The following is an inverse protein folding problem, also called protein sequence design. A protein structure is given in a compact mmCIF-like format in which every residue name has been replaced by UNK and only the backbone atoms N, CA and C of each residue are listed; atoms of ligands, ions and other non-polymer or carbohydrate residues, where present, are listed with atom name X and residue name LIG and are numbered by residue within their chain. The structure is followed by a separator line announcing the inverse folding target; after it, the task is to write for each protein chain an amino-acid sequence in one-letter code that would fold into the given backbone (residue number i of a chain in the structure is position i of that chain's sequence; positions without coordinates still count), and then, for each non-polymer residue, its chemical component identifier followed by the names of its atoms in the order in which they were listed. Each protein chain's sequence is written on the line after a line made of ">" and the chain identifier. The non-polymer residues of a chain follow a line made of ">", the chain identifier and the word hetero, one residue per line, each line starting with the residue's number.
data_IF_605408821229
#
_entry.id   IF_605408821229
#
_cell.length_a   1.000
_cell.length_b   1.000
_cell.length_c   1.000
_cell.angle_alpha   90.00
_cell.angle_beta   90.00
_cell.angle_gamma   90.00
#
_symmetry.space_group_name_H-M   'P 1'
#
loop_
_entity.id
_entity.type
_entity.pdbx_description
1 polymer ?
#
# COMPACT_ATOMS: atom_id res chain seq x y z
N UNK A 1 -23.78 5.98 3.19
CA UNK A 1 -24.11 5.29 2.50
C UNK A 1 -22.57 5.22 1.78
N UNK A 2 -21.80 4.35 1.10
CA UNK A 2 -21.37 4.32 0.31
C UNK A 2 -22.17 4.46 -1.83
N UNK A 3 -21.71 4.78 -2.44
CA UNK A 3 -22.55 5.02 -3.32
C UNK A 3 -22.12 3.62 -4.59
N UNK A 4 -23.15 3.44 -5.29
CA UNK A 4 -23.51 1.97 -5.92
C UNK A 4 -22.08 2.18 -6.96
N UNK A 5 -21.60 3.54 -7.04
CA UNK A 5 -20.79 3.11 -7.93
C UNK A 5 -19.28 2.44 -7.39
N UNK A 6 -19.21 3.14 -6.54
CA UNK A 6 -18.08 2.82 -5.67
C UNK A 6 -18.10 1.52 -5.50
N UNK A 7 -19.01 0.76 -4.86
CA UNK A 7 -19.20 -0.60 -4.39
C UNK A 7 -19.03 -1.79 -5.49
N UNK A 8 -19.29 -1.15 -7.01
CA UNK A 8 -19.20 -1.96 -8.01
C UNK A 8 -17.96 -1.78 -8.61
N UNK A 9 -17.01 -0.75 -8.31
CA UNK A 9 -15.56 -0.93 -8.72
C UNK A 9 -14.37 -1.26 -7.51
N UNK A 10 -15.15 -1.05 -6.58
CA UNK A 10 -14.73 -2.41 -5.08
C UNK A 10 -14.56 -3.37 -5.24
N UNK A 11 -15.95 -3.80 -5.78
CA UNK A 11 -16.43 -5.50 -5.99
C UNK A 11 -14.87 -6.00 -7.36
N UNK A 12 -15.16 -5.26 -8.48
CA UNK A 12 -14.13 -5.20 -9.41
C UNK A 12 -12.95 -5.30 -9.05
N UNK A 13 -12.05 -4.45 -7.72
CA UNK A 13 -11.10 -4.55 -7.64
C UNK A 13 -10.33 -5.82 -6.29
N UNK A 14 -11.79 -6.28 -5.69
CA UNK A 14 -11.64 -7.38 -5.14
C UNK A 14 -11.29 -8.86 -5.63
N UNK A 15 -12.22 -9.06 -6.84
CA UNK A 15 -12.34 -9.88 -7.83
C UNK A 15 -10.90 -10.31 -8.70
N UNK A 16 -10.05 -8.76 -8.87
CA UNK A 16 -8.94 -8.49 -9.33
C UNK A 16 -7.73 -9.40 -8.38
N UNK A 17 -7.99 -9.22 -7.29
CA UNK A 17 -6.65 -9.48 -5.99
C UNK A 17 -7.21 -10.56 -5.23
N UNK A 18 -8.23 -11.24 -5.63
CA UNK A 18 -8.47 -12.44 -4.64
C UNK A 18 -8.94 -14.12 -6.28
N UNK A 19 -9.47 -13.98 -7.07
CA UNK A 19 -10.26 -14.73 -7.83
C UNK A 19 -9.52 -14.48 -9.14
N UNK A 20 -9.03 -13.32 -9.44
CA UNK A 20 -8.73 -13.59 -11.07
C UNK A 20 -7.73 -14.45 -11.42
N UNK A 21 -6.27 -14.60 -10.63
CA UNK A 21 -5.71 -15.51 -11.45
C UNK A 21 -6.21 -17.25 -11.17
N UNK A 22 -7.21 -17.96 -10.48
CA UNK A 22 -7.59 -19.23 -10.28
C UNK A 22 -8.79 -18.96 -11.39
N UNK A 23 -9.55 -17.89 -11.48
CA UNK A 23 -10.35 -18.21 -12.70
C UNK A 23 -10.15 -17.84 -14.24
N UNK A 24 -8.53 -17.58 -14.49
CA UNK A 24 -8.09 -16.96 -15.45
C UNK A 24 -6.96 -18.41 -15.55
N UNK A 25 -6.35 -19.47 -15.41
CA UNK A 25 -5.55 -20.59 -15.41
C UNK A 25 -6.10 -21.05 -17.12
N UNK A 26 -5.43 -22.07 -17.37
CA UNK A 26 -5.68 -23.13 -18.76
C UNK A 26 -5.54 -24.37 -18.39
N UNK A 27 -5.63 -24.49 -16.81
CA UNK A 27 -5.79 -25.54 -15.65
C UNK A 27 -6.77 -25.69 -14.66
N UNK A 28 -6.97 -26.60 -14.13
CA UNK A 28 -7.94 -27.04 -13.17
C UNK A 28 -7.56 -27.37 -11.56
N UNK A 29 -7.47 -26.09 -11.22
CA UNK A 29 -6.69 -26.06 -9.25
C UNK A 29 -7.49 -26.94 -8.52
N UNK A 30 -7.61 -28.37 -8.37
CA UNK A 30 -7.90 -29.10 -8.01
C UNK A 30 -7.04 -29.09 -6.50
N UNK A 31 -5.88 -29.02 -6.46
CA UNK A 31 -5.19 -28.83 -5.20
C UNK A 31 -3.90 -28.25 -5.56
N UNK A 32 -3.26 -27.57 -4.45
CA UNK A 32 -2.28 -26.75 -4.47
C UNK A 32 -0.66 -27.61 -4.81
N UNK A 33 -0.42 -28.94 -5.17
CA UNK A 33 0.26 -29.84 -5.61
C UNK A 33 0.33 -29.91 -7.10
N UNK A 34 -0.65 -29.07 -7.73
CA UNK A 34 -0.61 -29.03 -8.73
C UNK A 34 0.39 -27.68 -8.88
N UNK A 35 0.44 -26.82 -8.06
CA UNK A 35 1.43 -25.77 -8.26
C UNK A 35 2.96 -26.03 -8.04
N UNK A 36 3.66 -27.50 -8.07
CA UNK A 36 4.66 -28.24 -7.98
C UNK A 36 5.34 -27.86 -9.21
N UNK A 37 4.01 -28.43 -10.33
CA UNK A 37 4.61 -28.13 -11.84
C UNK A 37 5.42 -26.71 -12.04
N UNK A 38 6.06 -26.52 -12.50
CA UNK A 38 7.07 -25.22 -12.49
C UNK A 38 6.27 -24.02 -13.97
N UNK A 39 5.88 -25.06 -14.91
CA UNK A 39 5.04 -24.06 -15.71
C UNK A 39 3.74 -23.69 -15.66
N UNK A 40 2.93 -24.29 -14.89
CA UNK A 40 1.85 -24.03 -13.81
C UNK A 40 1.48 -22.91 -12.86
N UNK A 41 2.82 -22.98 -12.22
CA UNK A 41 2.87 -22.34 -10.90
C UNK A 41 3.12 -20.81 -11.70
N UNK A 42 4.33 -20.99 -12.70
CA UNK A 42 4.64 -19.59 -13.47
C UNK A 42 3.32 -19.20 -13.70
N UNK A 43 2.51 -19.62 -14.70
CA UNK A 43 1.12 -19.42 -15.09
C UNK A 43 -0.01 -18.61 -14.38
N UNK A 44 -0.14 -19.52 -12.92
CA UNK A 44 -1.12 -19.56 -12.42
C UNK A 44 -0.73 -17.89 -11.35
N UNK A 45 1.22 -17.60 -11.39
CA UNK A 45 1.63 -16.83 -10.73
C UNK A 45 1.72 -14.97 -11.43
N UNK A 46 1.62 -15.54 -12.90
CA UNK A 46 1.57 -14.24 -14.11
C UNK A 46 0.41 -14.12 -14.13
N UNK A 47 -0.85 -14.92 -14.18
CA UNK A 47 -2.53 -14.08 -13.90
C UNK A 47 -2.51 -14.09 -12.80
N UNK A 48 -2.12 -13.88 -11.62
CA UNK A 48 -2.10 -13.57 -10.34
C UNK A 48 -2.05 -12.02 -10.32
N UNK A 49 -0.68 -12.19 -11.11
CA UNK A 49 -0.39 -10.74 -10.95
C UNK A 49 -0.64 -9.93 -11.82
N UNK A 50 -1.26 -10.30 -13.21
CA UNK A 50 -2.39 -9.74 -14.01
C UNK A 50 -3.50 -8.96 -13.48
N UNK A 51 -4.07 -9.61 -12.60
CA UNK A 51 -5.04 -9.65 -11.86
C UNK A 51 -4.68 -8.38 -10.84
N UNK A 52 -3.77 -8.30 -10.22
CA UNK A 52 -3.21 -7.34 -9.22
C UNK A 52 -2.92 -5.86 -10.31
N UNK A 53 -2.74 -6.47 -11.18
CA UNK A 53 -1.98 -5.03 -11.94
C UNK A 53 -3.71 -3.92 -12.65
N UNK A 54 -4.53 -4.85 -12.84
CA UNK A 54 -6.03 -4.18 -13.25
C UNK A 54 -5.89 -3.82 -11.56
N UNK A 55 -6.07 -4.22 -10.44
CA UNK A 55 -6.53 -3.81 -9.46
C UNK A 55 -5.85 -2.55 -8.92
N UNK A 56 -4.64 -2.42 -9.00
CA UNK A 56 -3.95 -1.50 -8.77
C UNK A 56 -3.74 -0.18 -10.19
N UNK A 57 -4.50 -0.61 -10.98
CA UNK A 57 -4.72 0.68 -12.29
C UNK A 57 -5.92 1.13 -11.38
N UNK A 58 -6.97 0.37 -11.20
CA UNK A 58 -8.40 1.06 -10.63
C UNK A 58 -8.29 1.49 -9.38
N UNK A 59 -7.70 1.01 -8.58
CA UNK A 59 -7.24 1.78 -7.04
C UNK A 59 -5.92 3.06 -7.38
N UNK A 60 -5.83 3.69 -8.24
CA UNK A 60 -4.71 4.92 -8.37
C UNK A 60 -6.09 5.61 -9.16
N UNK A 61 -6.90 5.25 -10.16
CA UNK A 61 -7.75 6.02 -10.46
C UNK A 61 -8.76 6.41 -9.88
N UNK A 62 -9.20 5.53 -8.61
CA UNK A 62 -10.09 5.87 -8.15
C UNK A 62 -9.49 6.76 -6.78
N UNK A 63 -8.34 6.44 -6.47
CA UNK A 63 -7.82 7.48 -5.27
C UNK A 63 -7.53 9.01 -6.35
N UNK A 64 -7.23 8.87 -7.41
CA UNK A 64 -6.81 10.65 -8.22
C UNK A 64 -8.45 11.05 -8.16
N UNK A 65 -9.41 10.60 -8.57
CA UNK A 65 -10.42 11.10 -8.61
C UNK A 65 -11.28 11.41 -6.89
N UNK A 66 -10.52 11.20 -6.17
CA UNK A 66 -11.03 10.99 -4.53
C UNK A 66 -10.55 12.80 -4.28
N UNK A 67 -9.06 12.15 -4.41
CA UNK A 67 -8.30 13.30 -4.09
C UNK A 67 -8.92 14.20 -4.69
N UNK A 68 -9.05 14.71 -6.08
CA UNK A 68 -9.89 15.69 -6.33
C UNK A 68 -10.41 16.25 -5.57
N UNK A 69 -11.78 15.71 -5.73
CA UNK A 69 -12.63 15.52 -4.92
C UNK A 69 -12.65 16.46 -3.53
N UNK A 70 -11.74 15.48 -2.54
CA UNK A 70 -11.65 16.02 -1.45
C UNK A 70 -10.83 17.52 -1.28
N UNK A 71 -9.66 17.50 -1.77
CA UNK A 71 -9.68 19.13 -2.39
C UNK A 71 -10.52 19.99 -2.51
N UNK A 72 -11.16 19.51 -3.24
CA UNK A 72 -12.63 20.77 -3.91
C UNK A 72 -13.58 20.81 -2.53
N UNK A 73 -13.95 20.18 -1.94
CA UNK A 73 -14.84 19.76 -0.57
C UNK A 73 -14.23 20.62 0.69
N UNK A 74 -12.47 20.58 0.78
CA UNK A 74 -11.95 21.36 1.75
C UNK A 74 -12.11 22.45 1.23
N UNK A 75 -12.10 23.18 0.14
CA UNK A 75 -12.20 24.23 -0.20
C UNK A 75 -13.31 25.36 0.10
N UNK A 76 -14.64 24.34 -0.65
CA UNK A 76 -15.85 24.80 -0.08
C UNK A 76 -16.00 24.84 1.56
N UNK A 77 -15.88 24.26 2.26
CA UNK A 77 -15.96 23.90 3.70
C UNK A 77 -14.97 25.45 4.06
N UNK A 78 -13.63 26.01 3.54
CA UNK A 78 -12.78 27.36 4.38
C UNK A 78 -14.01 28.44 3.81
N UNK A 79 -14.41 28.38 2.77
CA UNK A 79 -15.46 29.57 2.29
C UNK A 79 -16.58 29.48 2.73
N UNK A 80 -17.46 28.73 2.96
CA UNK A 80 -18.73 28.38 3.96
C UNK A 80 -18.33 28.95 5.29
N UNK A 81 -17.13 28.72 6.08
CA UNK A 81 -16.36 29.37 7.32
C UNK A 81 -16.61 30.64 7.31
N UNK A 82 -15.87 30.92 6.02
CA UNK A 82 -15.30 32.63 6.17
C UNK A 82 -16.38 33.47 5.87
N UNK A 83 -17.54 33.03 4.52
CA UNK A 83 -19.04 33.48 4.77
C UNK A 83 -19.87 33.41 6.42
N UNK A 84 -19.69 32.48 6.99
CA UNK A 84 -20.28 32.26 8.29
C UNK A 84 -21.78 31.82 7.85
N UNK A 85 -21.53 31.10 6.72
CA UNK A 85 -22.92 30.23 6.27
C UNK A 85 -23.33 29.06 7.75
N UNK A 86 -24.63 28.65 7.35
CA UNK A 86 -25.10 28.22 8.38
C UNK A 86 -24.33 26.67 8.54
N UNK A 87 -24.37 26.53 10.05
CA UNK A 87 -23.41 25.70 10.96
C UNK A 87 -24.41 24.23 9.86
N UNK A 88 -25.35 24.12 9.47
CA UNK A 88 -26.15 22.42 9.35
C UNK A 88 -25.57 22.47 8.01
N UNK A 89 -24.83 23.26 7.45
CA UNK A 89 -24.54 23.33 5.29
C UNK A 89 -23.21 22.91 5.58
N UNK A 90 -22.52 23.35 6.66
CA UNK A 90 -20.76 23.45 7.21
C UNK A 90 -20.43 21.53 7.60
N UNK A 91 -21.72 21.05 8.24
CA UNK A 91 -22.03 19.89 8.63
C UNK A 91 -21.81 19.15 7.88
N UNK A 92 -22.51 19.17 6.81
CA UNK A 92 -22.77 17.90 6.06
C UNK A 92 -21.79 18.04 4.77
N UNK A 93 -20.80 19.21 4.60
CA UNK A 93 -20.03 19.09 3.96
C UNK A 93 -18.73 18.59 4.57
N UNK A 94 -18.91 18.63 5.61
CA UNK A 94 -18.03 18.03 6.82
C UNK A 94 -18.08 16.35 6.80
N UNK A 95 -19.56 16.02 6.48
CA UNK A 95 -19.73 14.84 6.62
C UNK A 95 -19.33 14.00 5.12
N UNK A 96 -19.50 14.65 4.09
CA UNK A 96 -18.91 14.68 2.57
C UNK A 96 -17.78 13.94 2.80
N UNK A 97 -16.82 14.73 3.48
CA UNK A 97 -15.35 14.90 3.49
C UNK A 97 -14.73 13.65 4.09
N UNK A 98 -15.32 12.92 5.38
CA UNK A 98 -14.81 11.87 5.79
C UNK A 98 -15.46 10.81 5.32
N UNK A 99 -16.75 11.02 4.22
CA UNK A 99 -17.09 9.92 3.28
C UNK A 99 -15.85 9.84 2.61
N UNK A 100 -15.35 10.64 1.97
CA UNK A 100 -14.30 10.79 1.11
C UNK A 100 -12.87 9.87 1.46
N UNK A 101 -13.07 10.08 2.90
CA UNK A 101 -11.31 9.76 3.45
C UNK A 101 -11.48 8.34 3.66
N UNK A 102 -12.72 7.69 4.19
CA UNK A 102 -13.72 6.50 4.32
C UNK A 102 -12.94 5.73 3.08
N UNK A 103 -13.33 6.29 1.95
CA UNK A 103 -13.60 5.70 0.47
C UNK A 103 -11.95 5.19 0.50
N UNK A 104 -10.69 6.58 0.78
CA UNK A 104 -9.64 6.44 0.24
C UNK A 104 -9.10 5.46 1.24
N UNK A 105 -9.32 5.09 2.25
CA UNK A 105 -8.81 4.06 3.09
C UNK A 105 -9.07 2.90 2.39
N UNK A 106 -10.38 2.48 2.17
CA UNK A 106 -10.74 1.29 1.61
C UNK A 106 -9.97 0.97 0.83
N UNK A 107 -9.81 1.50 -0.24
CA UNK A 107 -8.89 1.36 -1.31
C UNK A 107 -7.53 0.90 -1.26
N UNK A 108 -7.00 1.92 -0.43
CA UNK A 108 -5.84 1.30 0.34
C UNK A 108 -5.27 0.34 0.58
N UNK A 109 -6.49 0.03 1.62
CA UNK A 109 -6.66 -1.44 2.13
C UNK A 109 -7.08 -2.97 1.05
N UNK A 110 -7.30 -2.50 -0.12
CA UNK A 110 -7.32 -3.68 -1.08
C UNK A 110 -5.82 -3.51 -1.84
N UNK A 111 -5.30 -2.24 -1.99
CA UNK A 111 -3.99 -2.54 -1.80
C UNK A 111 -3.04 -3.20 -0.97
N UNK A 112 -3.23 -3.11 0.28
CA UNK A 112 -2.82 -3.28 0.98
C UNK A 112 -2.46 -5.17 1.16
N UNK A 113 -3.80 -5.31 0.81
CA UNK A 113 -4.20 -7.08 0.45
C UNK A 113 -3.38 -7.75 -0.56
N UNK A 114 -3.06 -6.79 -1.63
CA UNK A 114 -1.62 -7.13 -2.59
C UNK A 114 -0.11 -7.64 -1.87
N UNK A 115 -0.27 -6.38 -1.31
CA UNK A 115 1.18 -6.43 -0.89
C UNK A 115 1.34 -7.83 0.58
N UNK A 116 -0.10 -7.98 1.45
CA UNK A 116 0.52 -8.97 2.18
C UNK A 116 0.19 -10.27 1.85
N UNK A 117 -0.03 -10.24 0.15
CA UNK A 117 -0.18 -11.56 -0.38
C UNK A 117 1.73 -11.57 -1.11
N UNK A 118 2.35 -10.63 -1.68
CA UNK A 118 3.30 -10.44 -2.20
C UNK A 118 4.71 -11.44 -0.99
N UNK A 119 3.85 -10.89 -0.08
CA UNK A 119 4.92 -11.05 1.31
C UNK A 119 4.91 -12.01 2.03
N UNK A 120 4.24 -13.05 1.94
CA UNK A 120 3.91 -14.49 2.34
C UNK A 120 2.79 -14.25 3.10
N UNK A 121 2.19 -13.42 3.81
CA UNK A 121 1.75 -13.03 5.07
C UNK A 121 2.76 -12.86 6.27
N UNK A 122 4.06 -12.47 5.79
CA UNK A 122 4.89 -12.57 7.05
C UNK A 122 5.38 -11.36 7.83
N UNK A 123 4.57 -11.22 8.76
CA UNK A 123 4.29 -9.82 9.63
C UNK A 123 6.01 -9.23 10.36
N UNK A 124 6.57 -10.07 10.04
CA UNK A 124 8.43 -9.90 10.48
C UNK A 124 8.80 -9.11 9.31
N UNK A 125 8.54 -9.28 8.12
CA UNK A 125 8.77 -8.29 7.18
C UNK A 125 8.29 -7.05 6.94
N UNK A 126 6.61 -7.02 7.21
CA UNK A 126 5.66 -5.97 7.08
C UNK A 126 6.08 -5.04 7.81
N UNK A 127 6.28 -5.78 9.00
CA UNK A 127 6.63 -4.23 10.57
C UNK A 127 8.26 -3.67 10.14
N UNK A 128 8.50 -3.80 9.50
CA UNK A 128 10.02 -3.39 9.01
C UNK A 128 9.82 -1.94 7.89
N UNK A 129 8.83 -2.34 6.72
CA UNK A 129 8.25 -1.39 6.22
C UNK A 129 7.85 -0.04 6.37
N UNK A 130 7.28 -0.36 7.61
CA UNK A 130 6.54 0.56 8.38
C UNK A 130 7.51 1.78 9.06
N UNK A 131 7.51 3.11 9.24
CA UNK A 131 8.34 4.07 9.61
C UNK A 131 7.95 4.96 10.12
N UNK A 132 5.92 4.72 11.13
CA UNK A 132 5.41 5.86 11.22
C UNK A 132 5.40 7.07 10.65
N UNK A 133 5.56 7.32 9.36
CA UNK A 133 5.77 8.48 8.75
C UNK A 133 4.20 8.96 8.47
N UNK A 134 3.68 9.96 7.92
CA UNK A 134 2.32 10.18 8.00
C UNK A 134 2.39 9.83 6.33
N UNK A 135 1.16 8.92 5.87
CA UNK A 135 0.82 8.94 4.47
C UNK A 135 1.30 9.88 3.34
N UNK A 136 1.81 9.79 2.79
CA UNK A 136 1.82 10.67 1.17
C UNK A 136 0.56 10.37 0.77
N UNK A 137 0.26 12.01 0.35
CA UNK A 137 -1.16 11.83 -0.48
C UNK A 137 -0.71 11.70 -2.08
N UNK A 138 -1.53 10.14 -2.72
CA UNK A 138 -1.13 9.97 -3.81
C UNK A 138 -1.49 11.08 -4.65
N UNK A 139 -2.52 11.84 -4.25
CA UNK A 139 -2.55 12.99 -5.70
C UNK A 139 -1.88 14.26 -5.60
N UNK A 140 -0.42 14.12 -4.74
CA UNK A 140 0.48 14.91 -5.25
C UNK A 140 1.88 14.32 -5.65
N UNK A 141 1.86 13.27 -5.96
CA UNK A 141 3.13 12.43 -6.50
C UNK A 141 2.95 11.98 -7.76
N UNK A 142 4.28 11.95 -8.78
CA UNK A 142 4.14 11.80 -10.24
C UNK A 142 3.86 10.81 -10.85
N UNK A 143 2.28 10.03 -10.30
CA UNK A 143 2.13 8.72 -10.49
C UNK A 143 2.29 8.37 -12.00
N UNK A 144 1.99 9.01 -13.39
CA UNK A 144 2.11 8.94 -14.29
C UNK A 144 3.70 8.42 -14.57
N UNK A 145 4.66 8.95 -14.26
CA UNK A 145 6.35 8.13 -14.11
C UNK A 145 6.13 6.97 -13.56
N UNK A 146 5.29 6.54 -12.57
CA UNK A 146 5.44 5.09 -11.35
C UNK A 146 4.79 4.17 -12.10
N UNK A 147 3.70 4.83 -12.84
CA UNK A 147 2.84 3.75 -13.77
C UNK A 147 3.49 3.12 -15.17
N UNK A 148 4.28 4.48 -15.47
CA UNK A 148 5.16 4.17 -17.11
C UNK A 148 6.02 3.17 -16.15
N UNK A 149 6.96 3.07 -15.32
CA UNK A 149 7.84 2.20 -14.78
C UNK A 149 7.33 0.50 -14.77
N UNK A 150 6.38 0.93 -13.58
CA UNK A 150 5.52 -0.44 -13.21
C UNK A 150 5.07 -1.01 -14.51
N UNK A 151 4.52 -0.20 -15.59
CA UNK A 151 4.07 -1.22 -16.98
C UNK A 151 4.97 -1.83 -17.36
N UNK A 152 6.56 -1.06 -17.93
CA UNK A 152 7.46 -1.74 -18.12
C UNK A 152 8.32 -2.59 -17.80
N UNK A 153 8.60 -2.03 -16.02
CA UNK A 153 8.33 -4.13 -15.43
C UNK A 153 7.55 -5.23 -15.96
N UNK A 154 6.34 -4.82 -15.60
CA UNK A 154 5.55 -6.28 -15.91
C UNK A 154 5.14 -6.89 -17.29
N UNK A 155 5.06 -5.68 -18.64
CA UNK A 155 5.94 -6.22 -19.57
C UNK A 155 6.49 -7.05 -20.11
N UNK A 156 7.83 -6.67 -19.47
CA UNK A 156 9.25 -7.37 -19.61
C UNK A 156 8.69 -9.44 -19.24
N UNK A 157 8.57 -8.98 -17.90
CA UNK A 157 7.62 -10.38 -17.37
C UNK A 157 6.82 -10.41 -16.28
N UNK A 158 5.91 -11.07 -16.55
CA UNK A 158 4.22 -10.85 -16.13
C UNK A 158 4.52 -11.74 -14.84
N UNK A 159 5.17 -12.46 -14.52
CA UNK A 159 5.53 -13.15 -13.05
C UNK A 159 6.37 -12.01 -12.32
N UNK A 160 6.69 -10.91 -12.52
CA UNK A 160 7.45 -10.25 -11.98
C UNK A 160 6.13 -9.19 -11.10
N UNK A 161 5.82 -8.63 -10.71
CA UNK A 161 4.49 -8.05 -9.95
C UNK A 161 5.30 -6.19 -9.09
N UNK A 162 5.81 -5.44 -9.74
CA UNK A 162 5.73 -4.22 -9.50
C UNK A 162 4.38 -3.74 -8.63
N UNK A 163 4.44 -3.02 -7.29
CA UNK A 163 3.13 -2.54 -6.81
C UNK A 163 4.01 -1.26 -6.09
N UNK A 164 3.05 -0.37 -6.20
CA UNK A 164 3.21 1.10 -6.06
C UNK A 164 2.96 1.27 -4.70
N UNK A 165 4.27 1.39 -3.68
CA UNK A 165 4.47 1.81 -2.46
C UNK A 165 3.16 2.71 -2.01
N UNK A 166 3.16 3.85 -2.30
CA UNK A 166 2.49 4.97 -2.17
C UNK A 166 0.94 4.64 -1.75
N UNK A 167 -0.22 3.53 -2.81
CA UNK A 167 -1.68 2.89 -3.15
C UNK A 167 -1.52 2.23 -1.37
N UNK A 168 -0.04 1.74 -0.98
CA UNK A 168 -0.26 1.02 0.96
C UNK A 168 -0.64 1.98 1.78
N UNK A 169 -1.21 1.73 2.95
CA UNK A 169 -1.05 2.01 3.91
C UNK A 169 -0.03 1.71 5.10
N UNK A 170 0.84 1.14 4.98
CA UNK A 170 1.95 0.39 5.75
C UNK A 170 3.49 0.22 5.03
N UNK A 171 3.45 0.60 3.73
CA UNK A 171 4.89 0.42 2.88
C UNK A 171 5.34 2.26 3.12
N UNK A 172 6.10 1.95 3.38
CA UNK A 172 6.63 3.24 3.78
C UNK A 172 8.27 3.80 3.49
N UNK A 173 8.85 2.72 2.33
CA UNK A 173 10.45 2.86 2.01
C UNK A 173 10.23 2.41 0.42
N UNK A 174 10.51 2.90 -0.09
CA UNK A 174 10.80 3.03 -1.59
C UNK A 174 9.65 3.44 -2.38
N UNK A 175 9.07 3.76 -3.34
CA UNK A 175 8.14 4.09 -4.40
C UNK A 175 7.99 2.44 -4.71
N UNK A 176 8.44 1.54 -5.23
CA UNK A 176 8.05 0.60 -5.83
C UNK A 176 8.38 -0.46 -4.53
N UNK A 177 7.90 -1.40 -4.58
CA UNK A 177 7.82 -3.19 -3.93
C UNK A 177 7.86 -3.99 -5.52
N UNK A 178 8.93 -4.82 -5.51
CA UNK A 178 8.94 -5.75 -6.81
C UNK A 178 9.87 -6.86 -6.23
N UNK A 179 8.42 -8.19 -6.31
CA UNK A 179 8.37 -9.47 -6.37
C UNK A 179 8.39 -10.21 -7.38
N UNK A 180 9.19 -11.40 -7.65
CA UNK A 180 9.29 -11.85 -8.82
C UNK A 180 8.82 -13.64 -8.29
N UNK A 181 7.95 -14.36 -9.14
CA UNK A 181 7.85 -15.66 -8.58
C UNK A 181 9.35 -16.48 -8.21
N UNK A 182 10.19 -16.93 -8.49
CA UNK A 182 11.24 -17.60 -8.55
C UNK A 182 12.30 -17.18 -7.80
N UNK A 183 12.02 -15.87 -7.21
CA UNK A 183 13.43 -14.90 -6.47
C UNK A 183 12.58 -14.68 -4.82
N UNK A 184 12.95 -15.80 -4.29
CA UNK A 184 12.81 -15.17 -2.59
C UNK A 184 13.23 -13.69 -2.30
N UNK A 185 13.94 -13.13 -2.75
CA UNK A 185 14.71 -12.16 -2.66
C UNK A 185 13.19 -11.16 -2.80
N UNK A 186 13.39 -10.31 -1.93
CA UNK A 186 12.35 -9.06 -2.28
C UNK A 186 13.09 -7.35 -2.88
N UNK A 187 12.58 -6.89 -3.50
CA UNK A 187 13.31 -5.70 -3.98
C UNK A 187 12.37 -4.62 -3.49
N UNK A 188 13.17 -3.40 -3.32
CA UNK A 188 12.46 -2.13 -2.96
C UNK A 188 13.21 -1.07 -4.04
N UNK A 189 12.51 -0.36 -5.05
CA UNK A 189 12.99 0.38 -6.07
C UNK A 189 12.62 1.92 -5.57
N UNK A 190 13.59 2.69 -5.52
CA UNK A 190 13.08 4.52 -5.33
C UNK A 190 13.16 4.99 -7.15
N UNK A 191 12.04 5.58 -7.01
CA UNK A 191 12.32 6.19 -9.02
C UNK A 191 12.36 7.45 -8.51
N UNK A 192 13.51 7.81 -9.45
CA UNK A 192 14.30 8.99 -9.68
C UNK A 192 13.76 9.84 -10.91
N UNK A 193 13.28 11.12 -11.03
CA UNK A 193 12.71 11.94 -12.11
C UNK A 193 12.98 12.90 -11.87
N UNK A 194 13.75 13.53 -13.45
CA UNK A 194 13.82 14.97 -14.01
C UNK A 194 15.29 15.30 -13.54
N UNK A 195 15.86 16.30 -14.03
CA UNK A 195 17.16 16.64 -14.69
C UNK A 195 18.27 16.39 -13.19
N UNK A 196 17.99 17.37 -12.00
CA UNK A 196 18.53 17.15 -11.06
C UNK A 196 19.21 15.47 -10.62
N UNK A 197 17.89 15.26 -10.86
CA UNK A 197 17.92 13.57 -9.96
C UNK A 197 18.42 12.85 -10.68
N UNK A 198 18.89 12.79 -12.53
CA UNK A 198 20.01 12.59 -13.37
C UNK A 198 21.21 13.37 -13.06
N UNK A 199 21.52 14.26 -13.02
CA UNK A 199 22.62 14.78 -12.50
C UNK A 199 23.25 14.25 -11.31
N UNK A 200 22.37 14.17 -10.23
CA UNK A 200 22.88 13.49 -8.99
C UNK A 200 22.91 12.13 -9.21
N UNK A 201 22.56 11.58 -9.85
CA UNK A 201 22.74 9.87 -10.33
C UNK A 201 24.07 9.50 -11.18
N UNK A 202 24.24 10.50 -11.67
CA UNK A 202 25.27 11.06 -12.71
C UNK A 202 26.83 10.63 -12.07
N UNK A 203 26.74 11.80 -10.76
CA UNK A 203 27.44 12.03 -9.39
C UNK A 203 27.81 11.09 -9.00
N UNK A 204 27.00 10.38 -8.54
CA UNK A 204 26.83 8.97 -7.82
C UNK A 204 27.67 8.01 -8.95
N UNK A 205 27.07 7.82 -10.14
CA UNK A 205 27.92 6.33 -11.04
C UNK A 205 29.49 6.73 -11.37
N UNK A 206 29.69 8.37 -11.29
CA UNK A 206 31.02 8.39 -11.66
C UNK A 206 31.82 8.40 -10.31
N UNK A 207 31.51 8.60 -9.11
CA UNK A 207 32.21 8.26 -8.00
C UNK A 207 32.14 6.86 -7.49
N UNK A 208 31.42 6.10 -8.43
CA UNK A 208 31.22 4.83 -7.97
C UNK A 208 31.92 3.73 -8.55
N UNK A 209 32.44 4.52 -9.96
CA UNK A 209 33.57 4.10 -10.84
C UNK A 209 34.62 4.19 -10.80
N UNK A 210 35.05 5.14 -10.20
CA UNK A 210 36.23 6.30 -9.79
C UNK A 210 36.16 6.92 -8.67
N UNK A 211 36.10 6.08 -7.51
CA UNK A 211 36.26 6.98 -5.83
C UNK A 211 36.82 7.88 -5.84
N UNK A 212 36.78 9.21 -5.67
CA UNK A 212 37.76 10.80 -5.40
C UNK A 212 36.77 11.27 -4.76
N UNK A 213 36.73 11.59 -3.50
CA UNK A 213 36.20 12.54 -2.68
C UNK A 213 36.78 13.73 -2.97
N UNK A 214 37.63 14.23 -3.45
CA UNK A 214 38.32 15.43 -3.47
C UNK A 214 37.47 16.47 -5.11
N UNK A 215 37.13 14.90 -6.09
CA UNK A 215 36.58 15.38 -6.96
C UNK A 215 35.72 15.72 -6.99
N UNK A 216 34.62 15.05 -6.21
CA UNK A 216 33.10 14.87 -5.79
C UNK A 216 32.93 16.57 -5.04
N UNK A 217 33.71 16.57 -4.04
CA UNK A 217 34.08 17.88 -3.28
C UNK A 217 33.91 19.60 -3.89
N UNK A 218 34.86 18.74 -4.92
CA UNK A 218 34.56 20.26 -6.14
C UNK A 218 33.38 20.21 -6.78
N UNK A 219 32.75 18.89 -7.51
CA UNK A 219 31.79 18.76 -7.78
C UNK A 219 30.37 19.56 -7.65
N UNK A 220 30.49 19.48 -6.11
CA UNK A 220 29.25 19.70 -5.21
C UNK A 220 29.53 21.16 -4.05
N UNK A 221 30.92 21.54 -4.54
CA UNK A 221 30.69 22.85 -4.02
C UNK A 221 30.25 23.99 -4.86
N UNK A 222 30.25 23.67 -5.98
CA UNK A 222 29.80 24.73 -7.00
C UNK A 222 28.00 24.77 -7.09
N UNK A 223 27.47 23.88 -6.76
CA UNK A 223 26.02 23.56 -6.24
C UNK A 223 25.73 24.73 -5.73
N UNK A 224 24.15 24.68 -5.38
CA UNK A 224 23.55 26.02 -4.67
C UNK A 224 22.83 24.68 -3.44
N UNK A 225 21.98 25.65 -2.27
CA UNK A 225 22.05 24.77 -1.23
C UNK A 225 20.57 23.62 -1.42
N UNK A 226 19.87 24.13 -2.41
CA UNK A 226 18.48 23.20 -3.10
C UNK A 226 19.29 21.87 -3.73
N UNK A 227 20.13 21.84 -4.42
CA UNK A 227 21.11 20.78 -5.01
C UNK A 227 21.44 20.08 -4.01
N UNK A 228 22.03 20.57 -2.85
CA UNK A 228 22.61 19.72 -1.60
C UNK A 228 22.07 19.12 -1.18
N UNK A 229 20.55 19.65 -0.60
CA UNK A 229 19.45 18.94 0.30
C UNK A 229 18.88 17.70 -0.55
N UNK A 230 18.69 18.16 -2.22
CA UNK A 230 18.31 16.75 -3.25
C UNK A 230 19.19 15.95 -2.97
N UNK A 231 20.71 16.01 -2.85
CA UNK A 231 21.70 14.84 -3.03
C UNK A 231 21.80 14.44 -2.06
N UNK A 232 21.59 15.06 -0.70
CA UNK A 232 21.72 14.37 0.84
C UNK A 232 20.43 13.83 0.73
N UNK A 233 19.03 14.28 0.08
CA UNK A 233 17.74 13.51 0.42
C UNK A 233 18.06 11.44 -0.31
N UNK A 234 18.37 12.04 -1.46
CA UNK A 234 18.81 11.32 -2.80
C UNK A 234 19.37 9.93 -1.89
N UNK A 235 20.83 9.79 -1.44
CA UNK A 235 21.64 9.13 -0.74
C UNK A 235 20.93 8.38 0.26
N UNK A 236 20.14 9.49 1.26
CA UNK A 236 19.35 8.62 2.63
C UNK A 236 18.49 7.66 1.92
N UNK A 237 17.79 8.00 0.76
CA UNK A 237 16.65 7.29 0.36
C UNK A 237 17.18 6.28 -0.05
N UNK A 238 17.89 6.20 -1.09
CA UNK A 238 18.69 5.07 -1.38
C UNK A 238 19.36 3.74 -0.56
N UNK A 239 20.07 4.52 0.49
CA UNK A 239 20.49 4.12 1.55
C UNK A 239 19.65 3.17 2.57
N UNK A 240 18.70 3.60 2.59
CA UNK A 240 17.61 3.02 3.33
C UNK A 240 16.56 2.01 2.90
N UNK A 241 16.64 2.22 1.38
CA UNK A 241 16.17 1.30 0.70
C UNK A 241 16.82 -0.17 0.92
N UNK A 242 17.87 0.18 0.64
CA UNK A 242 19.29 -0.89 0.48
C UNK A 242 19.19 -1.45 1.96
N UNK A 243 19.36 -0.72 3.02
CA UNK A 243 19.38 -1.54 4.41
C UNK A 243 18.51 -2.55 4.49
N UNK A 244 17.14 -1.79 4.69
CA UNK A 244 15.64 -2.39 4.74
C UNK A 244 16.07 -3.69 3.65
N UNK A 245 16.15 -3.32 2.37
CA UNK A 245 16.26 -4.70 1.51
C UNK A 245 17.13 -5.72 2.12
N UNK A 246 18.03 -5.41 2.33
CA UNK A 246 19.55 -6.22 3.04
C UNK A 246 18.91 -6.79 4.44
N UNK A 247 18.00 -6.01 4.91
CA UNK A 247 17.78 -6.62 6.55
C UNK A 247 16.61 -7.74 6.61
N UNK A 248 15.24 -7.51 5.28
CA UNK A 248 14.52 -8.54 4.50
C UNK A 248 15.20 -9.58 4.35
N UNK A 249 16.27 -9.46 3.70
CA UNK A 249 16.71 -10.73 2.78
C UNK A 249 17.55 -11.54 3.61
N UNK A 250 18.17 -11.20 4.81
CA UNK A 250 19.45 -11.98 5.17
C UNK A 250 19.24 -12.17 6.54
N UNK A 251 17.78 -11.48 6.97
CA UNK A 251 17.31 -11.95 8.60
C UNK A 251 18.13 -11.01 9.58
N UNK A 252 19.49 -10.07 9.60
CA UNK A 252 20.11 -9.42 9.90
C UNK A 252 20.55 -8.19 9.22
N UNK A 253 20.21 -7.36 10.44
CA UNK A 253 21.32 -5.80 9.75
C UNK A 253 20.94 -5.00 11.05
N UNK A 254 21.41 -3.71 10.86
CA UNK A 254 20.99 -2.17 11.91
C UNK A 254 19.92 -1.67 11.93
N UNK A 255 19.24 -1.65 13.05
CA UNK A 255 18.04 -0.46 13.04
C UNK A 255 18.50 0.86 12.94
N UNK A 256 17.57 0.94 11.34
CA UNK A 256 17.78 2.77 11.08
C UNK A 256 17.71 3.67 12.34
N UNK A 257 16.76 3.35 13.43
CA UNK A 257 16.45 4.51 14.31
C UNK A 257 17.14 4.48 15.14
N UNK A 258 17.58 3.18 15.98
CA UNK A 258 18.72 3.05 17.17
C UNK A 258 19.67 2.64 16.79
N UNK A 259 20.27 2.11 15.76
CA UNK A 259 22.01 1.73 15.43
C UNK A 259 22.27 0.47 15.80
N UNK A 260 21.20 -0.37 16.42
CA UNK A 260 21.68 -1.70 17.31
C UNK A 260 21.45 -2.77 16.12
N UNK A 261 21.74 -3.77 16.36
CA UNK A 261 21.51 -5.07 15.60
C UNK A 261 20.74 -5.77 15.89
N UNK A 262 19.82 -5.97 14.74
CA UNK A 262 18.66 -6.34 14.44
C UNK A 262 19.02 -8.31 13.90
N UNK A 263 18.88 -8.55 14.29
CA UNK A 263 18.61 -10.32 14.04
C UNK A 263 16.88 -10.47 13.78
N UNK A 264 16.21 -10.85 12.96
CA UNK A 264 14.45 -11.66 13.20
C UNK A 264 14.76 -12.83 12.79
N UNK A 265 13.64 -13.09 13.88
CA UNK A 265 14.00 -14.70 14.33
C UNK A 265 13.44 -15.63 13.57
N UNK A 266 13.52 -16.22 12.91
CA UNK A 266 13.75 -17.73 12.12
C UNK A 266 12.50 -18.64 12.45
N UNK A 267 12.20 -17.89 13.48
CA UNK A 267 10.54 -18.70 14.19
C UNK A 267 9.57 -18.50 13.23
N UNK A 268 8.98 -19.66 12.43
CA UNK A 268 7.35 -18.95 11.77
C UNK A 268 6.58 -18.32 13.09
N UNK A 269 6.28 -17.28 13.33
CA UNK A 269 4.98 -16.49 13.83
C UNK A 269 3.82 -16.87 12.89
N UNK A 270 3.39 -17.92 13.10
CA UNK A 270 2.11 -18.25 13.20
C UNK A 270 0.95 -16.75 12.92
N UNK A 271 0.65 -15.59 12.44
CA UNK A 271 -0.26 -14.92 12.75
C UNK A 271 -1.36 -15.24 12.72
N UNK A 272 -2.16 -15.59 14.25
CA UNK A 272 -3.25 -16.11 14.39
C UNK A 272 -4.37 -15.30 13.80
N UNK A 273 -4.96 -15.23 12.62
CA UNK A 273 -6.28 -14.59 11.75
C UNK A 273 -7.47 -15.40 12.81
N UNK A 274 -7.76 -13.73 12.14
CA UNK A 274 -9.81 -13.96 12.80
C UNK A 274 -10.41 -14.60 12.12
N UNK A 275 -10.05 -15.12 11.35
CA UNK A 275 -10.78 -15.70 10.04
C UNK A 275 -12.03 -16.61 10.19
N UNK A 276 -11.67 -17.50 11.36
CA UNK A 276 -12.76 -18.37 11.84
C UNK A 276 -13.76 -17.55 12.52
N UNK A 277 -13.36 -16.53 13.17
CA UNK A 277 -14.23 -15.46 14.24
C UNK A 277 -14.83 -14.98 13.38
N UNK A 278 -15.02 -14.59 12.41
CA UNK A 278 -15.34 -13.62 11.26
C UNK A 278 -16.53 -14.41 10.87
N UNK A 279 -15.86 -15.25 10.30
CA UNK A 279 -16.71 -16.34 9.16
C UNK A 279 -17.85 -16.80 10.37
N UNK A 280 -17.88 -17.32 11.46
CA UNK A 280 -18.77 -17.28 12.94
C UNK A 280 -19.48 -16.12 13.19
N UNK A 281 -18.73 -15.19 12.84
CA UNK A 281 -20.01 -13.31 13.06
C UNK A 281 -20.92 -13.55 11.74
N UNK A 282 -20.08 -14.08 10.63
CA UNK A 282 -21.25 -13.78 9.58
C UNK A 282 -22.38 -14.90 9.52
N UNK A 283 -22.21 -15.97 9.49
CA UNK A 283 -23.08 -17.25 10.16
C UNK A 283 -24.02 -16.96 10.96
N UNK A 284 -23.54 -15.98 12.35
CA UNK A 284 -24.85 -15.15 13.17
C UNK A 284 -25.22 -14.70 12.64
N UNK A 285 -24.33 -13.63 11.78
CA UNK A 285 -25.53 -12.57 11.55
C UNK A 285 -26.39 -12.74 10.69
N UNK A 286 -26.41 -14.04 10.05
CA UNK A 286 -27.53 -14.67 9.05
C UNK A 286 -28.66 -15.22 9.78
N UNK A 287 -28.47 -15.84 10.78
CA UNK A 287 -29.29 -16.11 12.02
C UNK A 287 -30.27 -14.97 12.64
N UNK A 288 -29.30 -14.07 13.35
CA UNK A 288 -29.86 -13.17 14.15
C UNK A 288 -29.84 -11.36 14.04
N UNK A 289 -29.16 -11.25 12.27
CA UNK A 289 -29.15 -10.08 11.95
C UNK A 289 -28.18 -9.35 12.93
N UNK A 290 -27.05 -10.07 13.85
CA UNK A 290 -26.20 -9.27 14.29
C UNK A 290 -24.91 -10.03 14.84
N UNK A 291 -24.01 -10.09 15.18
CA UNK A 291 -23.22 -10.91 15.56
C UNK A 291 -22.00 -9.68 16.38
N UNK A 292 -21.91 -10.48 17.81
CA UNK A 292 -20.49 -9.35 18.71
C UNK A 292 -19.65 -10.20 19.40
N UNK A 293 -18.46 -9.95 18.70
CA UNK A 293 -17.14 -10.68 19.55
C UNK A 293 -16.36 -9.79 20.20
N UNK A 294 -15.79 -10.37 21.29
CA UNK A 294 -14.35 -9.52 21.85
C UNK A 294 -13.30 -9.95 21.40
N UNK A 295 -12.37 -10.03 20.76
CA UNK A 295 -11.29 -10.54 20.10
C UNK A 295 -10.16 -10.10 21.09
N UNK A 296 -9.11 -10.90 21.45
CA UNK A 296 -7.94 -10.59 22.10
C UNK A 296 -8.32 -9.63 23.86
N UNK A 297 -9.05 -9.76 23.95
CA UNK A 297 -10.08 -8.92 25.42
C UNK A 297 -9.95 -7.33 25.33
N UNK A 298 -10.00 -7.02 24.13
CA UNK A 298 -9.40 -5.49 23.84
C UNK A 298 -10.01 -5.14 22.06
N UNK A 299 -10.56 -6.17 21.88
CA UNK A 299 -11.02 -5.25 20.30
C UNK A 299 -12.65 -6.11 20.14
N UNK A 300 -13.91 -5.11 20.50
CA UNK A 300 -14.78 -5.83 20.27
C UNK A 300 -15.55 -5.28 18.51
N UNK A 301 -15.73 -6.42 18.08
CA UNK A 301 -15.88 -6.60 16.16
C UNK A 301 -17.31 -6.56 16.48
N UNK A 302 -18.20 -5.88 15.99
CA UNK A 302 -19.27 -6.15 15.70
C UNK A 302 -19.68 -6.48 14.09
N UNK A 303 -20.63 -7.31 13.50
CA UNK A 303 -21.26 -7.62 12.27
C UNK A 303 -22.75 -7.49 12.45
N UNK A 304 -23.54 -6.65 11.31
CA UNK A 304 -24.45 -6.22 11.56
C UNK A 304 -25.13 -6.50 9.86
N UNK A 305 -26.69 -6.62 10.20
CA UNK A 305 -27.21 -6.72 8.70
C UNK A 305 -28.18 -5.30 8.24
N UNK A 306 -27.61 -4.53 7.19
CA UNK A 306 -28.04 -3.06 6.72
C UNK A 306 -29.64 -2.95 6.93
N UNK A 307 -30.15 -4.39 6.37
CA UNK A 307 -31.60 -4.18 5.61
C UNK A 307 -32.99 -3.91 6.25
N UNK A 308 -32.74 -4.10 8.11
CA UNK A 308 -33.38 -4.24 9.11
C UNK A 308 -33.62 -2.72 10.29
N UNK A 309 -32.41 -2.23 10.25
CA UNK A 309 -31.52 -0.90 10.90
C UNK A 309 -31.21 0.10 10.25
N UNK A 310 -32.63 1.24 10.54
CA UNK A 310 -32.38 2.81 9.84
C UNK A 310 -31.06 3.75 10.83
N UNK A 311 -30.69 3.20 11.84
CA UNK A 311 -29.60 4.00 12.82
C UNK A 311 -28.85 3.50 13.34
N UNK A 312 -27.25 3.47 12.86
CA UNK A 312 -25.85 3.28 13.06
C UNK A 312 -25.79 4.94 13.79
N UNK A 313 -26.35 5.04 14.68
CA UNK A 313 -26.53 6.23 15.36
C UNK A 313 -26.02 5.92 16.98
N UNK A 314 -25.93 5.31 17.75
CA UNK A 314 -26.23 4.46 18.98
C UNK A 314 -24.68 4.03 19.09
N UNK A 315 -24.15 3.09 18.20
CA UNK A 315 -23.17 2.34 18.64
C UNK A 315 -21.61 3.00 18.68
N UNK A 316 -21.30 4.82 18.43
CA UNK A 316 -20.29 4.98 18.45
C UNK A 316 -20.18 6.24 19.27
N UNK A 317 -21.58 6.82 19.64
CA UNK A 317 -21.44 7.13 21.04
C UNK A 317 -21.07 7.22 22.32
N UNK A 318 -19.69 6.57 22.60
CA UNK A 318 -19.22 6.43 23.95
C UNK A 318 -20.05 6.70 25.14
N UNK A 319 -20.09 6.15 25.74
CA UNK A 319 -20.82 6.24 26.99
C UNK A 319 -20.73 4.30 27.53
N UNK A 320 -19.55 3.75 28.15
CA UNK A 320 -19.71 2.47 28.80
C UNK A 320 -19.88 3.42 30.05
N UNK A 321 -21.03 2.89 30.36
CA UNK A 321 -21.52 2.60 32.20
C UNK A 321 -20.03 1.62 32.62
#
# INVERSE_FOLDING_TARGET
>A
MLDNNFNRELKSIIHYIVEYGIKNISFKMDSIDVLRDVNKGKEFISKVHLGFMKAQKLILQNLLLLGKKRSRVQEQIKELKRQKSEKKIIQKREQDLEIIKYKEKVLRKAADAIAWQLLNNDITVIRRLYKHIPPVEVFNSNVKHDMEEVESIFQNDNAIFPLINDLTSFIQIGDLLVREYNNPQLRLIELKEGKVNEEIGRLIGEYTESPCDRRLYFQLSEKDTKFHKQFKRYIKQEKRALDTTDIINSGMGKDEVTGLDIKIIDDVFYTKHFDDEISTMLEDVDKRNYSLKIIDECLIVGCITLQKYPCIKVLMDGKIL
#
